data_IF_363233246243
#
_entry.id   IF_363233246243
#
_cell.length_a   1.000
_cell.length_b   1.000
_cell.length_c   1.000
_cell.angle_alpha   90.00
_cell.angle_beta   90.00
_cell.angle_gamma   90.00
#
_symmetry.space_group_name_H-M   'P 1'
#
loop_
_entity.id
_entity.type
_entity.pdbx_description
1 polymer ?
#
# COMPACT_ATOMS: atom_id res chain seq x y z
N UNK A 1 3.33 -16.61 3.86
CA UNK A 1 2.36 -16.22 4.60
C UNK A 1 1.33 -15.54 4.20
N UNK A 2 1.89 -14.00 3.83
CA UNK A 2 1.00 -13.24 3.68
C UNK A 2 -0.29 -13.71 2.34
N UNK A 3 0.11 -14.27 1.65
CA UNK A 3 -0.91 -15.01 0.54
C UNK A 3 -1.98 -15.84 0.40
N UNK A 4 -1.63 -16.55 1.96
CA UNK A 4 -2.99 -17.52 1.86
C UNK A 4 -4.23 -16.45 2.87
N UNK A 5 -3.65 -15.26 3.34
CA UNK A 5 -4.48 -14.34 4.03
C UNK A 5 -5.28 -13.56 2.83
N UNK A 6 -4.34 -13.02 1.78
CA UNK A 6 -4.49 -12.35 1.07
C UNK A 6 -5.83 -13.07 -0.59
N UNK A 7 -5.56 -14.61 -0.43
CA UNK A 7 -6.50 -15.37 -1.02
C UNK A 7 -7.72 -15.37 -0.41
N UNK A 8 -7.85 -15.27 0.61
CA UNK A 8 -9.08 -15.62 1.56
C UNK A 8 -9.99 -13.86 1.70
N UNK A 9 -8.84 -12.45 1.29
CA UNK A 9 -9.44 -11.72 1.47
C UNK A 9 -10.35 -11.32 -0.06
N UNK A 10 -9.59 -12.33 -0.82
CA UNK A 10 -10.07 -11.90 -2.45
C UNK A 10 -11.44 -12.99 -2.32
N UNK A 11 -11.28 -14.00 -1.39
CA UNK A 11 -12.73 -14.77 -1.82
C UNK A 11 -13.94 -14.10 -0.87
N UNK A 12 -13.44 -13.02 -0.37
CA UNK A 12 -14.50 -12.40 1.20
C UNK A 12 -15.25 -11.14 0.42
N UNK A 13 -14.06 -10.43 -0.60
CA UNK A 13 -14.41 -8.88 -1.06
C UNK A 13 -15.15 -9.11 -2.14
N UNK A 14 -16.03 -8.24 -1.80
CA UNK A 14 -17.37 -7.84 -3.18
C UNK A 14 -16.34 -7.70 -4.57
N UNK A 15 -17.55 -7.78 -5.90
CA UNK A 15 -16.54 -7.78 -6.59
C UNK A 15 -16.56 -6.10 -6.65
N UNK A 16 -17.61 -5.21 -6.24
CA UNK A 16 -17.28 -3.71 -6.42
C UNK A 16 -16.55 -3.00 -4.59
N UNK A 17 -16.10 -4.00 -4.47
CA UNK A 17 -15.40 -3.89 -2.83
C UNK A 17 -13.85 -3.06 -3.19
N UNK A 18 -13.27 -2.47 -1.69
CA UNK A 18 -12.64 -1.66 -2.08
C UNK A 18 -11.79 -2.60 -0.62
N UNK A 19 -10.76 -2.71 -0.47
CA UNK A 19 -10.10 -2.91 0.66
C UNK A 19 -8.58 -2.03 0.71
N UNK A 20 -7.72 -1.73 2.14
CA UNK A 20 -6.59 -0.97 2.44
C UNK A 20 -5.62 -1.74 2.82
N UNK A 21 -4.37 -1.97 3.02
CA UNK A 21 -3.34 -2.41 3.39
C UNK A 21 -2.31 -1.46 4.11
N UNK A 22 -2.25 -1.09 5.29
CA UNK A 22 -1.28 -0.01 6.08
C UNK A 22 0.16 -1.58 5.59
N UNK A 23 1.08 -0.45 5.29
CA UNK A 23 2.32 -1.39 5.12
C UNK A 23 3.74 -0.22 5.29
N UNK A 24 4.72 -0.57 5.31
CA UNK A 24 6.19 0.24 5.44
C UNK A 24 6.86 0.66 3.66
N UNK A 25 7.54 1.12 3.48
CA UNK A 25 7.66 0.76 2.80
C UNK A 25 9.43 -0.08 2.11
N UNK A 26 9.42 -1.14 2.53
CA UNK A 26 10.19 -2.15 2.87
C UNK A 26 10.18 -3.31 2.22
N UNK A 27 9.16 -3.11 2.48
CA UNK A 27 8.07 -4.73 1.64
C UNK A 27 6.96 -3.61 0.70
N UNK A 28 6.62 -3.17 0.48
CA UNK A 28 5.30 -2.18 -0.42
C UNK A 28 5.95 -3.31 -1.38
N UNK A 29 7.26 -3.09 -2.60
CA UNK A 29 6.91 -3.21 -4.05
C UNK A 29 6.76 -4.78 -3.70
N UNK A 30 7.48 -5.49 -3.17
CA UNK A 30 7.00 -7.36 -3.24
C UNK A 30 5.21 -7.62 -3.00
N UNK A 31 4.97 -6.51 -1.69
CA UNK A 31 3.50 -6.41 -1.34
C UNK A 31 2.80 -6.55 -3.11
N UNK A 32 3.04 -4.86 -3.77
CA UNK A 32 2.57 -4.70 -4.64
C UNK A 32 2.51 -6.00 -6.25
N UNK A 33 3.43 -6.98 -6.17
CA UNK A 33 3.77 -7.81 -7.11
C UNK A 33 2.65 -8.93 -7.09
N UNK A 34 2.68 -9.25 -5.39
CA UNK A 34 1.83 -10.31 -4.81
C UNK A 34 0.29 -9.64 -5.63
N UNK A 35 0.13 -8.77 -4.82
CA UNK A 35 -1.18 -8.00 -5.53
C UNK A 35 -1.68 -7.82 -6.40
N UNK A 36 -0.56 -7.75 -7.64
CA UNK A 36 -1.03 -7.57 -8.76
C UNK A 36 -1.11 -9.08 -9.31
N UNK A 37 -0.46 -9.91 -9.08
CA UNK A 37 -0.62 -11.73 -8.92
C UNK A 37 -2.16 -12.16 -8.33
N UNK A 38 -2.34 -11.54 -7.51
CA UNK A 38 -4.01 -11.84 -6.76
C UNK A 38 -4.98 -11.34 -7.46
N UNK A 39 -5.24 -10.02 -7.52
CA UNK A 39 -5.98 -9.06 -8.16
C UNK A 39 -5.82 -8.82 -8.92
N UNK A 40 -5.28 -8.82 -9.41
CA UNK A 40 -5.08 -8.51 -11.14
C UNK A 40 -4.21 -6.87 -11.10
N UNK A 41 -3.72 -6.74 -11.99
CA UNK A 41 -2.49 -5.34 -12.40
C UNK A 41 -3.82 -3.87 -12.23
N UNK A 42 -4.89 -4.50 -12.91
CA UNK A 42 -5.81 -3.46 -13.71
C UNK A 42 -6.27 -3.08 -12.11
N UNK A 43 -6.68 -3.41 -11.18
CA UNK A 43 -7.67 -3.52 -9.98
C UNK A 43 -6.90 -2.52 -9.30
N UNK A 44 -5.34 -2.14 -9.52
CA UNK A 44 -4.44 -1.30 -8.30
C UNK A 44 -5.16 0.13 -8.83
N UNK A 45 -5.78 0.88 -7.44
CA UNK A 45 -6.25 2.05 -7.47
C UNK A 45 -5.15 3.53 -6.84
N UNK A 46 -4.57 2.97 -6.12
CA UNK A 46 -3.58 4.14 -5.45
C UNK A 46 -2.70 4.11 -4.59
N UNK A 47 -1.84 4.14 -4.41
CA UNK A 47 -0.59 4.10 -3.24
C UNK A 47 -0.93 5.59 -2.51
N UNK A 48 -1.17 5.52 -0.86
CA UNK A 48 -1.19 6.63 -0.21
C UNK A 48 -0.12 6.71 0.52
N UNK A 49 0.65 7.41 0.62
CA UNK A 49 2.11 7.78 1.38
C UNK A 49 1.89 8.39 2.54
N UNK A 50 1.94 7.98 3.89
CA UNK A 50 1.74 9.01 5.25
C UNK A 50 2.69 9.01 5.66
N UNK A 51 3.29 10.59 5.58
CA UNK A 51 4.13 11.11 6.30
C UNK A 51 3.91 10.89 8.41
N UNK A 52 4.70 9.93 8.16
CA UNK A 52 4.49 9.72 10.17
C UNK A 52 5.72 10.70 10.35
N UNK A 53 6.88 11.14 10.43
CA UNK A 53 7.03 12.24 10.55
C UNK A 53 7.48 13.81 10.25
N UNK A 54 7.32 14.58 11.01
CA UNK A 54 7.53 16.36 10.37
C UNK A 54 8.38 16.72 10.67
N UNK A 55 9.57 16.81 10.14
CA UNK A 55 10.61 17.37 10.35
C UNK A 55 10.63 18.87 9.51
N UNK A 56 10.46 19.85 10.31
CA UNK A 56 10.65 21.02 9.30
C UNK A 56 11.96 21.50 9.66
N UNK A 57 12.69 21.36 8.60
CA UNK A 57 13.80 22.31 8.36
C UNK A 57 13.46 23.83 8.31
N UNK A 58 13.80 24.37 9.44
CA UNK A 58 13.71 25.74 9.99
C UNK A 58 14.99 26.29 8.54
N UNK A 59 14.15 26.85 7.64
CA UNK A 59 15.26 27.93 6.66
C UNK A 59 16.15 28.67 7.41
N UNK A 60 17.27 28.63 7.86
CA UNK A 60 17.65 29.80 8.15
C UNK A 60 18.16 30.33 6.66
N UNK A 61 17.29 31.57 6.95
CA UNK A 61 17.63 32.53 5.90
C UNK A 61 19.10 33.24 6.28
N UNK A 62 19.90 33.06 5.58
CA UNK A 62 21.34 33.91 5.43
C UNK A 62 21.03 34.79 4.78
N UNK A 63 21.08 35.95 6.43
CA UNK A 63 21.12 37.21 5.46
C UNK A 63 22.83 37.40 4.87
#
# INVERSE_FOLDING_TARGET
MVNKRLNLAKDLLNEAGLFFILIDDNQHAYLKVLMDEIFGEENFIASCPRKKHLFRVKTLIKN
#
